data_IF_281758927256
#
_entry.id   IF_281758927256
#
_cell.length_a   1.000
_cell.length_b   1.000
_cell.length_c   1.000
_cell.angle_alpha   90.00
_cell.angle_beta   90.00
_cell.angle_gamma   90.00
#
_symmetry.space_group_name_H-M   'P 1'
#
loop_
_entity.id
_entity.type
_entity.pdbx_description
1 polymer ?
#
# COMPACT_ATOMS: atom_id res chain seq x y z
N UNK A 1 20.38 85.37 36.49
CA UNK A 1 20.96 84.91 35.44
C UNK A 1 19.58 84.12 35.30
N UNK A 2 18.43 84.65 33.79
CA UNK A 2 17.34 84.89 33.53
C UNK A 2 17.22 83.39 32.55
N UNK A 3 16.43 82.67 32.92
CA UNK A 3 16.18 81.18 32.19
C UNK A 3 15.31 81.46 31.06
N UNK A 4 15.64 81.94 30.13
CA UNK A 4 14.57 82.39 28.80
C UNK A 4 13.47 81.12 28.32
N UNK A 5 12.51 80.23 28.73
CA UNK A 5 11.51 79.45 28.33
C UNK A 5 11.23 80.04 26.69
N UNK A 6 11.56 78.63 25.58
CA UNK A 6 11.48 79.21 24.50
C UNK A 6 10.10 78.87 24.65
N UNK A 7 9.09 79.35 23.90
CA UNK A 7 8.02 78.91 23.87
C UNK A 7 7.44 78.05 22.64
N UNK A 8 7.55 76.86 22.81
CA UNK A 8 6.81 75.99 21.44
C UNK A 8 5.64 76.30 20.50
N UNK A 9 5.98 77.08 19.02
CA UNK A 9 4.68 77.24 18.55
C UNK A 9 4.24 75.94 18.04
N UNK A 10 2.77 75.64 18.58
CA UNK A 10 2.59 74.18 18.16
C UNK A 10 1.97 74.95 16.69
N UNK A 11 2.39 74.36 15.43
CA UNK A 11 2.10 74.35 13.98
C UNK A 11 0.56 73.48 14.25
N UNK A 12 -0.28 74.39 14.09
CA UNK A 12 -1.54 73.33 13.55
C UNK A 12 -1.22 72.76 12.40
N UNK A 13 -1.15 71.59 12.05
CA UNK A 13 -0.99 70.64 11.12
C UNK A 13 -2.59 70.85 10.43
N UNK A 14 -2.37 71.14 9.56
CA UNK A 14 -4.44 71.45 8.85
C UNK A 14 -4.67 70.23 8.01
N UNK A 15 -4.61 69.00 9.32
CA UNK A 15 -5.04 67.77 8.40
C UNK A 15 -6.20 67.50 7.23
N UNK A 16 -6.19 68.05 6.53
CA UNK A 16 -7.53 67.62 5.37
C UNK A 16 -7.59 66.08 4.91
N UNK A 17 -8.50 65.89 5.60
CA UNK A 17 -8.71 64.27 5.30
C UNK A 17 -9.90 64.68 4.04
N UNK A 18 -8.93 63.90 3.12
CA UNK A 18 -9.44 63.72 1.63
C UNK A 18 -10.42 63.14 1.70
N UNK A 19 -11.44 63.90 0.61
CA UNK A 19 -13.30 63.32 0.71
C UNK A 19 -12.79 61.95 -0.07
N UNK A 20 -13.46 61.12 0.68
CA UNK A 20 -13.96 59.59 -0.16
C UNK A 20 -14.82 60.08 -1.23
N UNK A 21 -13.52 59.47 -2.38
CA UNK A 21 -14.84 59.37 -3.58
C UNK A 21 -15.23 57.81 -3.66
N UNK A 22 -16.86 58.03 -3.36
CA UNK A 22 -17.32 56.96 -3.27
C UNK A 22 -17.49 56.20 -4.53
N UNK A 23 -17.77 56.81 -5.74
CA UNK A 23 -18.38 56.17 -6.79
C UNK A 23 -16.49 55.46 -7.68
N UNK A 24 -15.81 56.50 -6.96
CA UNK A 24 -14.20 55.34 -8.19
C UNK A 24 -14.23 54.59 -7.02
N UNK A 25 -13.93 54.56 -5.83
CA UNK A 25 -13.88 53.06 -5.09
C UNK A 25 -14.95 52.01 -5.36
N UNK A 26 -15.96 52.57 -6.08
CA UNK A 26 -17.21 50.91 -6.64
C UNK A 26 -16.93 50.69 -7.54
N UNK A 27 -16.43 51.35 -8.69
CA UNK A 27 -16.07 51.01 -9.89
C UNK A 27 -14.34 50.37 -9.89
N UNK A 28 -13.66 50.84 -8.75
CA UNK A 28 -12.23 49.82 -8.63
C UNK A 28 -12.71 48.79 -7.77
N UNK A 29 -13.77 48.37 -6.89
CA UNK A 29 -13.94 47.15 -6.75
C UNK A 29 -14.51 46.17 -7.24
N UNK A 30 -15.71 46.84 -8.27
CA UNK A 30 -16.17 45.99 -9.48
C UNK A 30 -15.29 45.59 -10.42
N UNK A 31 -14.21 46.11 -10.82
CA UNK A 31 -13.14 45.82 -11.83
C UNK A 31 -12.53 44.79 -11.25
N UNK A 32 -11.86 44.91 -9.89
CA UNK A 32 -11.41 44.05 -9.32
C UNK A 32 -11.90 42.64 -9.05
N UNK A 33 -13.38 42.93 -8.78
CA UNK A 33 -14.00 41.45 -8.33
C UNK A 33 -14.13 40.77 -10.02
N UNK A 34 -14.42 41.64 -11.45
CA UNK A 34 -14.60 41.07 -12.75
C UNK A 34 -12.87 40.36 -13.23
N UNK A 35 -11.79 41.29 -12.84
CA UNK A 35 -10.59 40.79 -13.34
C UNK A 35 -9.98 39.07 -12.55
N UNK A 36 -10.33 39.24 -11.43
CA UNK A 36 -10.38 38.33 -10.49
C UNK A 36 -11.42 36.92 -10.97
N UNK A 37 -12.24 37.28 -11.26
CA UNK A 37 -13.45 35.94 -11.83
C UNK A 37 -12.72 35.77 -13.06
N UNK A 38 -12.61 36.44 -14.35
CA UNK A 38 -11.98 36.04 -15.45
C UNK A 38 -10.41 35.84 -14.96
N UNK A 39 -9.99 35.76 -14.53
CA UNK A 39 -8.49 34.94 -13.94
C UNK A 39 -8.73 33.80 -13.75
N UNK A 40 -9.56 33.90 -12.69
CA UNK A 40 -10.15 32.35 -12.49
C UNK A 40 -10.62 31.71 -13.37
N UNK A 41 -11.47 31.82 -14.23
CA UNK A 41 -12.56 31.24 -15.07
C UNK A 41 -10.74 31.07 -16.77
N UNK A 42 -10.11 32.17 -16.74
CA UNK A 42 -9.13 31.71 -17.55
C UNK A 42 -8.06 30.54 -17.42
N UNK A 43 -7.84 31.12 -16.09
CA UNK A 43 -7.03 29.51 -15.31
C UNK A 43 -7.60 28.26 -16.04
N UNK A 44 -9.01 28.32 -15.21
CA UNK A 44 -9.89 27.28 -15.78
C UNK A 44 -9.11 26.50 -16.73
N UNK A 45 -9.78 27.35 -17.75
CA UNK A 45 -9.54 27.21 -19.43
C UNK A 45 -8.15 26.31 -19.98
N UNK A 46 -7.09 27.40 -19.49
CA UNK A 46 -6.14 26.79 -19.75
C UNK A 46 -5.62 25.75 -19.32
N UNK A 47 -5.95 25.26 -17.91
CA UNK A 47 -5.79 23.79 -17.19
C UNK A 47 -6.11 22.76 -18.07
N UNK A 48 -7.84 22.79 -18.75
CA UNK A 48 -8.07 22.18 -19.82
C UNK A 48 -7.65 21.65 -21.03
N UNK A 49 -7.14 23.11 -21.40
CA UNK A 49 -5.95 22.82 -22.57
C UNK A 49 -4.41 21.95 -22.29
N UNK A 50 -4.73 22.50 -21.51
CA UNK A 50 -2.90 21.84 -20.41
C UNK A 50 -2.91 20.16 -20.13
N UNK A 51 -4.22 19.79 -19.91
CA UNK A 51 -4.39 18.54 -19.72
C UNK A 51 -4.55 17.70 -21.03
N UNK A 52 -5.52 18.53 -22.56
CA UNK A 52 -5.51 17.81 -23.54
C UNK A 52 -3.93 17.61 -24.33
N UNK A 53 -3.08 18.75 -23.83
CA UNK A 53 -1.52 18.69 -23.89
C UNK A 53 -0.73 17.56 -23.35
N UNK A 54 -1.05 17.41 -22.27
CA UNK A 54 -0.83 16.27 -21.40
C UNK A 54 -1.01 14.47 -21.96
N UNK A 55 -2.51 14.45 -22.52
CA UNK A 55 -2.27 13.51 -23.05
C UNK A 55 -1.63 13.10 -24.46
N UNK A 56 -1.56 14.21 -24.99
CA UNK A 56 -0.67 14.63 -26.38
C UNK A 56 0.90 14.15 -26.20
N UNK A 57 1.43 14.42 -24.90
CA UNK A 57 2.81 14.22 -24.76
C UNK A 57 3.43 13.53 -23.80
N UNK A 58 2.33 12.27 -23.79
CA UNK A 58 2.43 10.80 -23.24
C UNK A 58 3.53 10.24 -23.30
N UNK A 59 4.61 9.98 -24.55
CA UNK A 59 5.39 9.76 -24.58
C UNK A 59 6.78 10.53 -24.33
N UNK A 60 6.91 11.60 -24.59
CA UNK A 60 8.07 12.81 -24.09
C UNK A 60 8.15 12.51 -22.64
N UNK A 61 9.31 12.47 -22.87
CA UNK A 61 10.25 13.05 -21.48
C UNK A 61 10.37 14.38 -20.86
N UNK A 62 10.02 15.16 -21.47
CA UNK A 62 9.73 16.74 -21.31
C UNK A 62 8.46 17.07 -21.05
N UNK A 63 7.34 16.07 -20.91
CA UNK A 63 6.04 16.32 -20.48
C UNK A 63 5.80 17.37 -19.48
N UNK A 64 6.48 16.90 -18.12
CA UNK A 64 6.23 18.43 -17.51
C UNK A 64 6.85 19.99 -17.92
N UNK A 65 7.70 19.84 -17.93
CA UNK A 65 8.42 21.01 -18.60
C UNK A 65 7.40 21.80 -19.52
N UNK A 66 7.52 21.02 -20.74
CA UNK A 66 6.57 21.96 -21.78
C UNK A 66 5.03 22.12 -21.17
N UNK A 67 4.45 21.51 -20.67
CA UNK A 67 3.44 21.46 -20.04
C UNK A 67 3.28 22.97 -19.20
N UNK A 68 4.59 23.16 -18.03
CA UNK A 68 5.04 24.00 -17.39
C UNK A 68 5.26 25.40 -17.99
N UNK A 69 5.64 25.04 -18.95
CA UNK A 69 6.41 26.64 -20.14
C UNK A 69 4.82 26.92 -20.67
N UNK A 70 4.25 25.92 -21.28
CA UNK A 70 2.87 26.86 -21.76
C UNK A 70 1.49 27.67 -20.87
N UNK A 71 1.76 27.15 -19.49
CA UNK A 71 0.98 27.59 -18.71
C UNK A 71 1.66 28.90 -18.37
N UNK A 72 2.94 28.98 -18.33
CA UNK A 72 3.60 30.17 -17.60
C UNK A 72 3.20 31.38 -18.54
N UNK A 73 3.51 30.99 -20.16
CA UNK A 73 3.41 32.09 -21.25
C UNK A 73 1.96 32.25 -21.42
N UNK A 74 0.72 31.48 -21.25
CA UNK A 74 -0.17 31.82 -21.57
C UNK A 74 -0.81 32.84 -20.60
N UNK A 75 -0.33 32.85 -19.32
CA UNK A 75 -0.67 34.11 -18.37
C UNK A 75 -0.39 35.23 -19.36
N UNK A 76 0.30 35.32 -20.08
CA UNK A 76 0.33 36.86 -20.96
C UNK A 76 -0.58 37.18 -21.67
N UNK A 77 -1.56 36.03 -22.19
CA UNK A 77 -2.58 36.05 -22.90
C UNK A 77 -3.78 36.80 -22.03
N UNK A 78 -3.75 37.09 -20.58
CA UNK A 78 -4.53 37.04 -20.01
C UNK A 78 -4.90 39.09 -19.97
N UNK A 79 -3.93 39.97 -20.30
CA UNK A 79 -4.08 40.99 -20.94
C UNK A 79 -4.99 41.32 -21.78
N UNK A 80 -4.59 40.75 -23.23
CA UNK A 80 -5.14 40.69 -24.44
C UNK A 80 -6.94 40.42 -24.07
N UNK A 81 -7.32 39.67 -23.19
CA UNK A 81 -8.21 39.07 -23.07
C UNK A 81 -9.05 40.55 -21.87
N UNK A 82 -8.31 41.14 -21.39
CA UNK A 82 -9.39 41.85 -20.35
C UNK A 82 -9.41 43.39 -21.61
N UNK A 83 -8.56 43.31 -21.96
CA UNK A 83 -8.90 44.74 -23.47
C UNK A 83 -9.67 44.10 -24.27
N UNK A 84 -9.97 42.80 -24.48
CA UNK A 84 -10.83 42.39 -25.53
C UNK A 84 -12.54 42.19 -24.84
N UNK A 85 -12.40 42.27 -23.40
CA UNK A 85 -13.55 42.21 -22.67
C UNK A 85 -13.81 43.87 -22.24
N UNK A 86 -13.26 45.08 -22.26
CA UNK A 86 -13.13 45.83 -22.48
C UNK A 86 -13.29 46.41 -20.60
N UNK A 87 -12.38 46.23 -20.35
CA UNK A 87 -12.07 46.37 -18.75
C UNK A 87 -11.20 47.39 -18.75
N UNK A 88 -11.55 48.30 -17.92
CA UNK A 88 -10.75 49.47 -17.84
C UNK A 88 -9.70 49.33 -17.05
N UNK A 89 -8.48 49.35 -17.70
CA UNK A 89 -7.17 49.25 -16.93
C UNK A 89 -6.25 50.35 -16.82
N UNK A 90 -7.07 51.69 -17.07
CA UNK A 90 -6.36 52.72 -16.79
C UNK A 90 -5.65 52.62 -15.60
N UNK A 91 -6.62 52.65 -14.44
CA UNK A 91 -5.95 52.59 -12.97
C UNK A 91 -5.56 51.61 -12.39
N UNK A 92 -4.97 50.19 -13.39
CA UNK A 92 -5.21 48.97 -13.01
C UNK A 92 -3.46 48.91 -12.87
N UNK A 93 -2.73 49.28 -11.19
CA UNK A 93 -1.90 49.50 -10.42
C UNK A 93 -1.12 48.11 -10.80
N UNK A 94 0.34 48.00 -10.66
CA UNK A 94 1.16 46.25 -10.19
C UNK A 94 0.56 45.53 -9.24
N UNK A 95 -0.14 46.08 -8.44
CA UNK A 95 -0.97 45.07 -7.59
C UNK A 95 -2.15 44.09 -8.00
N UNK A 96 -3.14 45.21 -8.94
CA UNK A 96 -3.88 44.84 -9.71
C UNK A 96 -3.61 43.45 -10.76
N UNK A 97 -2.26 43.44 -11.60
CA UNK A 97 -2.17 42.82 -12.17
C UNK A 97 -0.97 41.24 -11.26
N UNK A 98 -0.11 41.28 -10.24
CA UNK A 98 0.07 40.64 -9.13
C UNK A 98 -1.03 39.25 -8.89
N UNK A 99 -2.27 40.42 -8.69
CA UNK A 99 -3.66 39.28 -7.98
C UNK A 99 -4.02 38.67 -9.20
N UNK A 100 -4.05 39.08 -9.99
CA UNK A 100 -4.30 38.68 -11.37
C UNK A 100 -3.48 37.39 -12.00
N UNK A 101 -2.58 37.46 -12.22
CA UNK A 101 -1.37 36.73 -12.48
C UNK A 101 -1.71 35.56 -11.38
N UNK A 102 -1.88 35.51 -9.90
CA UNK A 102 -1.51 34.89 -9.23
C UNK A 102 -2.87 33.90 -9.08
N UNK A 103 -3.80 34.61 -9.41
CA UNK A 103 -4.90 33.69 -9.37
C UNK A 103 -5.02 32.76 -9.83
N UNK A 104 -4.92 33.58 -11.68
CA UNK A 104 -4.52 32.88 -12.80
C UNK A 104 -4.02 31.01 -12.52
N UNK A 105 -2.45 31.49 -11.99
CA UNK A 105 -1.01 30.71 -11.86
C UNK A 105 -1.85 29.36 -11.26
N UNK A 106 -2.59 29.67 -9.91
CA UNK A 106 -2.71 28.71 -8.99
C UNK A 106 -3.96 28.14 -9.34
N UNK A 107 -5.06 29.03 -10.07
CA UNK A 107 -6.08 28.29 -10.46
C UNK A 107 -5.52 26.79 -11.58
N UNK A 108 -4.66 27.56 -12.16
CA UNK A 108 -4.38 26.61 -14.01
C UNK A 108 -3.53 25.81 -13.01
N UNK A 109 -2.51 25.73 -12.36
CA UNK A 109 -1.93 24.83 -11.41
C UNK A 109 -2.61 23.88 -10.81
N UNK A 110 -3.93 24.15 -9.84
CA UNK A 110 -4.44 23.18 -8.91
C UNK A 110 -4.96 22.67 -9.95
N UNK A 111 -5.98 23.30 -10.82
CA UNK A 111 -6.75 22.24 -11.69
C UNK A 111 -6.19 21.33 -12.72
N UNK A 112 -4.89 21.73 -13.15
CA UNK A 112 -4.15 20.41 -13.63
C UNK A 112 -3.65 19.64 -12.98
N UNK A 113 -3.03 19.95 -11.59
CA UNK A 113 -2.89 18.58 -10.92
C UNK A 113 -3.74 18.12 -10.09
N UNK A 114 -4.90 18.16 -10.36
CA UNK A 114 -6.66 17.44 -10.10
C UNK A 114 -6.56 16.48 -11.17
N UNK A 115 -6.36 17.04 -12.55
CA UNK A 115 -6.34 16.33 -13.40
C UNK A 115 -5.20 15.41 -14.05
N UNK A 116 -4.35 15.85 -13.80
CA UNK A 116 -3.15 14.80 -14.41
C UNK A 116 -2.92 13.75 -13.57
N UNK A 117 -4.03 13.48 -11.63
CA UNK A 117 -3.74 12.35 -10.64
C UNK A 117 -5.34 11.24 -10.67
N UNK A 118 -4.92 10.68 -10.57
CA UNK A 118 -6.18 9.89 -9.75
C UNK A 118 -7.55 10.44 -8.97
N UNK A 119 -8.85 10.23 -9.56
CA UNK A 119 -9.38 9.31 -10.85
C UNK A 119 -9.47 9.68 -12.55
N UNK A 120 -8.94 10.96 -12.41
CA UNK A 120 -8.94 11.60 -13.78
C UNK A 120 -8.11 10.83 -14.70
N UNK A 121 -7.17 10.87 -14.28
CA UNK A 121 -5.79 10.27 -15.11
C UNK A 121 -5.11 9.33 -14.21
N UNK A 122 -4.58 8.51 -15.11
CA UNK A 122 -3.88 7.33 -14.18
C UNK A 122 -2.90 6.13 -15.58
N UNK A 123 -1.82 6.44 -15.64
CA UNK A 123 -1.02 5.96 -16.63
C UNK A 123 -0.18 4.41 -16.28
N UNK A 124 -0.19 4.22 -14.76
CA UNK A 124 0.26 3.17 -13.96
C UNK A 124 -0.50 1.71 -14.05
N UNK A 125 0.15 0.66 -14.41
CA UNK A 125 -0.31 -0.79 -14.34
C UNK A 125 -0.48 -1.25 -13.23
N UNK A 126 -1.52 -1.51 -12.97
CA UNK A 126 -2.13 -2.60 -11.25
C UNK A 126 -0.63 -3.42 -10.85
N UNK A 127 -0.48 -3.07 -9.69
CA UNK A 127 0.48 -3.43 -8.72
C UNK A 127 -0.18 -5.41 -8.28
N UNK A 128 0.42 -6.43 -8.68
CA UNK A 128 0.06 -7.36 -8.36
C UNK A 128 1.40 -8.13 -7.53
N UNK A 129 1.17 -8.57 -6.34
CA UNK A 129 1.98 -9.81 -5.23
C UNK A 129 1.18 -10.94 -4.95
N UNK A 130 1.74 -11.91 -5.72
CA UNK A 130 0.96 -13.21 -5.65
C UNK A 130 2.20 -13.84 -5.30
N UNK A 131 1.46 -14.89 -4.60
CA UNK A 131 2.35 -16.25 -3.35
C UNK A 131 1.64 -17.52 -3.83
N UNK A 132 1.87 -18.72 -3.79
CA UNK A 132 1.75 -19.63 -3.49
C UNK A 132 2.02 -20.32 -2.13
N UNK A 133 0.97 -20.47 -1.35
CA UNK A 133 1.07 -21.68 -0.21
C UNK A 133 0.68 -23.25 0.05
N UNK A 134 1.12 -23.80 0.20
CA UNK A 134 3.29 -23.59 0.05
C UNK A 134 3.40 -23.38 -1.36
N UNK A 135 4.92 -23.10 -1.26
CA UNK A 135 5.38 -23.06 -2.51
C UNK A 135 5.93 -24.33 -2.72
N UNK A 136 6.05 -25.58 -2.12
CA UNK A 136 6.08 -26.91 -2.40
C UNK A 136 5.32 -27.68 -1.32
N UNK A 137 4.48 -28.62 -2.06
CA UNK A 137 3.34 -29.12 -1.42
C UNK A 137 3.51 -30.79 -1.41
N UNK A 138 2.72 -31.70 -0.75
CA UNK A 138 3.12 -32.97 -0.41
C UNK A 138 1.79 -33.37 -1.34
N UNK A 139 1.78 -34.79 -2.03
CA UNK A 139 0.77 -35.13 -2.70
C UNK A 139 -0.60 -35.23 -1.36
N UNK A 140 -1.58 -35.15 -2.39
CA UNK A 140 -3.11 -35.15 -1.28
C UNK A 140 -3.26 -34.18 -0.18
N UNK A 141 -2.12 -32.90 -0.59
CA UNK A 141 -2.07 -31.68 0.11
C UNK A 141 -3.15 -30.36 -1.00
N UNK A 142 -2.81 -29.63 -0.20
CA UNK A 142 -3.75 -28.08 -1.32
C UNK A 142 -2.52 -27.11 -1.10
N UNK A 143 -2.59 -26.90 -2.62
CA UNK A 143 -1.91 -24.99 -2.69
C UNK A 143 -3.26 -23.93 -2.67
N UNK A 144 -2.95 -23.29 -1.91
CA UNK A 144 -3.39 -21.86 -1.87
C UNK A 144 -2.68 -20.65 -2.48
N UNK A 145 -3.15 -20.06 -3.60
CA UNK A 145 -2.95 -19.37 -4.63
C UNK A 145 -3.37 -17.83 -3.91
N UNK A 146 -2.86 -17.06 -3.53
CA UNK A 146 -3.31 -15.72 -3.27
C UNK A 146 -2.73 -14.28 -3.53
N UNK A 147 -2.82 -13.29 -4.51
CA UNK A 147 -2.26 -12.56 -4.88
C UNK A 147 -3.25 -11.20 -4.25
N UNK A 148 -2.55 -9.83 -3.52
CA UNK A 148 -3.12 -8.86 -3.42
C UNK A 148 -2.96 -7.59 -4.87
N UNK A 149 -4.15 -7.10 -5.31
CA UNK A 149 -4.17 -6.52 -6.42
C UNK A 149 -4.24 -5.19 -6.17
N UNK A 150 -3.88 -4.20 -6.80
CA UNK A 150 -3.79 -2.94 -6.09
C UNK A 150 -3.33 -2.15 -7.44
N UNK A 151 -4.50 -0.38 -7.34
CA UNK A 151 -4.12 -0.03 -8.74
C UNK A 151 -4.65 1.45 -8.29
N UNK A 152 -4.06 2.35 -8.42
CA UNK A 152 -4.89 3.90 -8.21
C UNK A 152 -6.31 4.35 -8.58
N UNK A 153 -6.68 3.71 -9.67
CA UNK A 153 -7.99 3.85 -10.45
C UNK A 153 -8.54 2.88 -10.16
N UNK A 154 -8.44 1.27 -10.00
CA UNK A 154 -8.73 0.22 -9.33
C UNK A 154 -8.92 -0.63 -10.04
N UNK A 155 -8.71 -2.24 -9.59
CA UNK A 155 -9.69 -3.06 -10.33
C UNK A 155 -10.57 -3.73 -10.01
N UNK A 156 -11.68 -4.18 -10.73
CA UNK A 156 -12.25 -4.77 -10.95
C UNK A 156 -12.01 -6.17 -11.55
N UNK A 157 -12.85 -7.15 -10.84
CA UNK A 157 -12.77 -8.68 -11.07
C UNK A 157 -13.24 -9.15 -12.30
N UNK A 158 -13.77 -8.64 -13.21
CA UNK A 158 -13.92 -8.92 -14.79
C UNK A 158 -12.95 -8.20 -15.20
N UNK A 159 -11.28 -7.20 -14.96
CA UNK A 159 -10.32 -7.32 -15.36
C UNK A 159 -9.29 -8.48 -15.31
N UNK A 160 -9.89 -8.91 -14.25
CA UNK A 160 -8.42 -9.86 -13.70
C UNK A 160 -8.95 -11.60 -14.63
N UNK A 161 -7.78 -12.04 -15.28
CA UNK A 161 -7.99 -13.70 -15.74
C UNK A 161 -6.52 -14.03 -14.74
N UNK A 162 -6.90 -15.40 -14.13
CA UNK A 162 -6.59 -16.36 -13.47
C UNK A 162 -6.06 -17.64 -14.24
N UNK A 163 -4.83 -17.99 -14.69
CA UNK A 163 -4.75 -19.56 -15.31
C UNK A 163 -3.74 -19.83 -14.68
N UNK A 164 -4.29 -21.50 -14.10
CA UNK A 164 -3.45 -22.67 -13.94
C UNK A 164 -2.86 -23.30 -14.92
N UNK A 165 -1.49 -23.51 -14.75
CA UNK A 165 -0.66 -24.05 -15.77
C UNK A 165 -0.23 -25.68 -15.17
N UNK A 166 -0.48 -26.80 -15.72
CA UNK A 166 -0.19 -28.10 -15.00
C UNK A 166 1.32 -28.55 -15.84
N UNK A 167 1.70 -30.00 -14.75
CA UNK A 167 3.47 -30.04 -15.15
C UNK A 167 3.37 -30.95 -16.53
N UNK A 168 2.09 -30.98 -17.26
CA UNK A 168 1.81 -31.29 -18.92
C UNK A 168 1.92 -30.29 -20.09
N UNK A 169 1.99 -29.15 -19.52
CA UNK A 169 1.95 -27.82 -20.53
C UNK A 169 0.36 -27.91 -20.62
N UNK A 170 -1.19 -28.18 -20.14
CA UNK A 170 -1.87 -27.94 -20.17
C UNK A 170 -2.42 -26.60 -19.16
N UNK A 171 -3.31 -25.67 -19.97
CA UNK A 171 -3.58 -24.31 -19.33
C UNK A 171 -5.05 -24.57 -18.69
N UNK A 172 -5.96 -24.21 -17.46
CA UNK A 172 -7.24 -23.71 -17.09
C UNK A 172 -7.03 -23.02 -16.75
N UNK A 173 -8.68 -22.04 -16.64
CA UNK A 173 -9.12 -21.04 -16.09
C UNK A 173 -10.23 -21.00 -14.91
N UNK A 174 -9.67 -21.51 -13.98
CA UNK A 174 -10.54 -21.92 -12.51
C UNK A 174 -11.34 -20.68 -12.24
N UNK A 175 -12.24 -20.57 -11.66
CA UNK A 175 -13.28 -18.97 -11.00
C UNK A 175 -12.19 -19.19 -9.84
N UNK A 176 -12.54 -17.82 -9.08
CA UNK A 176 -11.26 -17.44 -8.03
C UNK A 176 -12.34 -16.65 -7.36
N UNK A 177 -12.31 -16.46 -5.96
CA UNK A 177 -12.84 -15.65 -5.41
C UNK A 177 -11.45 -14.45 -5.39
N UNK A 178 -12.44 -12.90 -5.74
CA UNK A 178 -11.88 -11.83 -5.66
C UNK A 178 -13.03 -10.64 -4.73
N UNK A 179 -12.18 -10.42 -3.39
CA UNK A 179 -12.41 -9.39 -1.96
C UNK A 179 -11.81 -8.69 -1.82
N UNK A 180 -11.93 -7.38 -1.35
CA UNK A 180 -11.17 -6.58 -0.76
C UNK A 180 -9.53 -6.50 -1.34
N UNK A 181 -9.26 -6.48 -3.01
CA UNK A 181 -8.14 -6.44 -3.70
C UNK A 181 -7.48 -7.77 -3.39
N UNK A 182 -8.46 -9.05 -3.32
CA UNK A 182 -7.20 -10.28 -2.59
C UNK A 182 -8.25 -11.50 -3.61
N UNK A 183 -6.96 -11.48 -4.37
CA UNK A 183 -8.08 -12.63 -5.15
C UNK A 183 -6.92 -14.37 -4.48
N UNK A 184 -8.37 -15.00 -4.71
CA UNK A 184 -8.04 -16.37 -3.89
C UNK A 184 -8.69 -17.50 -4.62
N UNK A 185 -7.52 -18.35 -4.44
CA UNK A 185 -7.73 -19.84 -5.29
C UNK A 185 -7.23 -20.95 -4.87
N UNK A 186 -8.01 -21.70 -4.44
CA UNK A 186 -7.31 -23.26 -3.56
C UNK A 186 -7.71 -24.12 -4.60
N UNK A 187 -6.43 -24.84 -5.17
CA UNK A 187 -6.24 -26.13 -5.58
C UNK A 187 -6.21 -27.30 -5.03
N UNK A 188 -6.28 -28.36 -5.15
CA UNK A 188 -6.41 -29.44 -4.46
C UNK A 188 -6.09 -31.08 -5.04
N UNK A 189 -5.41 -30.79 -6.18
CA UNK A 189 -5.03 -31.78 -6.92
C UNK A 189 -5.29 -33.39 -7.09
N UNK A 190 -5.96 -33.09 -7.70
CA UNK A 190 -7.21 -34.12 -7.77
C UNK A 190 -7.11 -35.99 -8.20
N UNK A 191 -5.84 -35.57 -9.30
CA UNK A 191 -5.35 -37.01 -9.83
C UNK A 191 -3.71 -37.37 -8.99
N UNK A 192 -3.15 -36.51 -7.99
CA UNK A 192 -2.36 -36.47 -6.90
C UNK A 192 -0.59 -36.80 -8.21
N UNK A 193 -0.92 -35.61 -9.39
CA UNK A 193 0.44 -35.18 -10.19
C UNK A 193 1.11 -34.61 -9.63
N UNK A 194 2.19 -35.14 -9.85
CA UNK A 194 3.77 -34.47 -9.31
C UNK A 194 4.46 -33.59 -10.37
N UNK A 195 5.66 -32.92 -9.97
CA UNK A 195 5.56 -31.53 -10.91
C UNK A 195 5.93 -30.28 -10.42
N UNK A 196 5.91 -29.15 -11.22
CA UNK A 196 5.86 -27.97 -11.13
C UNK A 196 4.65 -27.32 -12.22
N UNK A 197 4.29 -27.03 -11.35
CA UNK A 197 2.79 -26.37 -11.58
C UNK A 197 3.05 -25.03 -11.62
N UNK A 198 2.44 -24.28 -12.65
CA UNK A 198 2.60 -22.62 -12.83
C UNK A 198 1.13 -21.77 -12.94
N UNK A 199 1.25 -21.06 -12.57
CA UNK A 199 -0.02 -19.44 -12.26
C UNK A 199 0.14 -18.53 -12.72
N UNK A 200 -0.57 -18.04 -13.73
CA UNK A 200 -0.76 -16.99 -14.28
C UNK A 200 -1.36 -15.60 -13.66
N UNK A 201 -1.55 -14.84 -13.29
CA UNK A 201 -2.30 -13.63 -12.50
C UNK A 201 -1.65 -12.47 -13.94
N UNK A 202 -3.55 -11.99 -14.40
CA UNK A 202 -2.90 -10.77 -15.20
C UNK A 202 -4.22 -10.13 -14.94
N UNK A 203 -3.64 -8.62 -14.58
CA UNK A 203 -4.71 -8.20 -14.16
C UNK A 203 -4.76 -6.66 -15.01
N UNK A 204 -5.94 -6.23 -15.31
CA UNK A 204 -6.42 -5.06 -16.15
C UNK A 204 -7.09 -3.95 -15.49
N UNK A 205 -6.67 -2.39 -15.71
CA UNK A 205 -7.11 -1.05 -14.49
C UNK A 205 -8.74 -1.15 -15.79
N UNK A 206 -9.47 -0.25 -14.67
CA UNK A 206 -10.55 0.33 -15.48
C UNK A 206 -9.72 1.60 -16.75
N UNK A 207 -8.55 2.14 -16.78
CA UNK A 207 -7.71 2.59 -18.14
C UNK A 207 -6.86 1.98 -19.02
N UNK A 208 -7.62 0.28 -19.03
CA UNK A 208 -6.73 -0.69 -19.82
C UNK A 208 -5.24 -0.89 -19.72
N UNK A 209 -4.55 -0.32 -18.59
CA UNK A 209 -3.13 -0.82 -18.02
C UNK A 209 -3.32 -2.39 -17.60
N UNK A 210 -1.94 -3.23 -18.52
CA UNK A 210 -2.08 -4.81 -17.99
C UNK A 210 -0.77 -4.63 -17.47
N UNK A 211 -1.17 -5.69 -15.92
CA UNK A 211 0.25 -6.20 -15.39
C UNK A 211 0.16 -7.87 -15.90
N UNK A 212 0.95 -8.28 -15.37
CA UNK A 212 1.42 -9.92 -15.82
C UNK A 212 2.22 -10.52 -14.65
N UNK A 213 1.70 -11.07 -14.01
CA UNK A 213 2.58 -11.76 -13.15
C UNK A 213 2.56 -13.31 -13.02
N UNK A 214 3.52 -14.00 -13.34
CA UNK A 214 3.83 -15.94 -13.54
C UNK A 214 4.88 -16.22 -12.27
N UNK A 215 4.19 -17.10 -11.57
CA UNK A 215 4.71 -17.97 -10.38
C UNK A 215 4.65 -19.19 -11.03
N UNK A 216 5.40 -20.17 -9.79
CA UNK A 216 5.57 -21.54 -9.52
C UNK A 216 5.14 -22.31 -8.27
N UNK A 217 4.61 -23.44 -7.93
CA UNK A 217 4.40 -24.25 -7.32
C UNK A 217 4.55 -25.76 -7.78
N UNK A 218 5.44 -26.89 -6.58
CA UNK A 218 5.92 -27.87 -6.80
C UNK A 218 5.16 -29.11 -6.19
N UNK A 219 4.39 -30.05 -6.99
CA UNK A 219 4.01 -30.74 -5.85
C UNK A 219 4.82 -32.07 -5.87
N UNK A 220 5.43 -32.65 -4.93
CA UNK A 220 6.39 -33.54 -4.78
C UNK A 220 5.95 -35.06 -3.41
N UNK A 221 6.57 -35.92 -3.42
CA UNK A 221 6.05 -36.63 -1.94
C UNK A 221 7.73 -36.95 -1.41
N UNK A 222 8.42 -35.84 -1.37
CA UNK A 222 9.74 -35.71 -0.37
C UNK A 222 9.62 -34.03 0.08
N UNK A 223 8.68 -33.17 0.24
CA UNK A 223 8.73 -31.61 0.84
C UNK A 223 9.09 -32.04 2.56
N UNK A 224 8.31 -33.02 3.02
CA UNK A 224 8.50 -33.60 3.98
C UNK A 224 9.26 -34.76 4.34
N UNK A 225 10.47 -35.10 5.25
CA UNK A 225 11.22 -36.68 5.31
C UNK A 225 11.63 -36.58 6.51
N UNK A 226 11.36 -38.00 6.82
CA UNK A 226 12.19 -38.11 8.17
C UNK A 226 14.10 -38.46 7.84
N UNK A 227 14.33 -37.28 8.11
CA UNK A 227 16.12 -37.77 8.25
C UNK A 227 16.95 -39.01 9.12
N UNK A 228 16.33 -39.00 10.15
CA UNK A 228 16.79 -39.99 11.31
C UNK A 228 15.67 -40.20 12.03
N UNK A 229 15.38 -41.26 12.91
CA UNK A 229 15.65 -42.72 12.64
C UNK A 229 15.19 -43.20 11.76
N UNK A 230 16.26 -43.69 10.74
CA UNK A 230 16.02 -44.58 9.60
C UNK A 230 14.64 -46.00 9.33
N UNK A 231 14.00 -46.59 8.60
CA UNK A 231 13.22 -47.25 8.70
C UNK A 231 11.84 -47.29 9.40
N UNK A 232 11.97 -45.96 9.21
CA UNK A 232 10.29 -45.20 10.11
C UNK A 232 9.61 -45.83 9.10
N UNK A 233 9.55 -45.53 8.03
CA UNK A 233 8.82 -45.95 7.38
C UNK A 233 7.51 -47.35 7.18
N UNK A 234 8.30 -48.37 7.35
CA UNK A 234 7.90 -49.71 7.79
C UNK A 234 7.62 -49.89 8.70
N UNK A 235 6.53 -50.96 9.21
CA UNK A 235 6.43 -51.78 10.10
C UNK A 235 7.14 -52.65 10.59
N UNK A 236 7.25 -52.99 11.56
CA UNK A 236 7.09 -52.44 13.33
C UNK A 236 8.12 -51.12 13.30
N UNK A 237 8.74 -50.70 12.36
CA UNK A 237 9.61 -49.45 12.61
C UNK A 237 10.85 -49.59 13.84
N UNK A 238 11.89 -48.25 13.54
CA UNK A 238 13.05 -48.26 15.03
C UNK A 238 12.68 -48.22 16.27
N UNK A 239 13.09 -48.71 17.07
CA UNK A 239 13.42 -48.94 18.41
C UNK A 239 13.59 -47.13 18.88
N UNK A 240 12.88 -46.23 19.63
CA UNK A 240 13.57 -45.25 20.20
C UNK A 240 13.18 -44.87 21.70
N UNK A 241 13.95 -44.55 22.50
CA UNK A 241 14.22 -44.02 23.46
C UNK A 241 13.57 -42.58 24.41
N UNK A 242 13.25 -42.39 25.12
CA UNK A 242 13.03 -40.95 25.19
C UNK A 242 14.43 -39.74 25.42
N UNK A 243 15.35 -40.39 24.63
CA UNK A 243 16.80 -39.38 24.66
C UNK A 243 17.04 -39.56 22.84
N UNK A 244 16.00 -40.11 22.06
CA UNK A 244 16.40 -40.49 20.60
C UNK A 244 16.24 -39.32 19.96
N UNK A 245 17.27 -38.87 18.99
CA UNK A 245 16.93 -37.72 18.32
C UNK A 245 16.13 -38.06 17.09
N UNK A 246 14.82 -37.51 16.68
CA UNK A 246 14.34 -37.96 15.62
C UNK A 246 14.17 -36.49 14.74
N UNK A 247 14.65 -36.25 13.40
CA UNK A 247 14.78 -35.26 12.31
C UNK A 247 14.36 -35.65 11.52
N UNK A 248 13.36 -34.18 11.39
CA UNK A 248 12.94 -33.84 9.81
C UNK A 248 13.48 -32.82 9.01
N UNK A 249 13.66 -33.73 8.08
CA UNK A 249 13.93 -32.77 6.88
C UNK A 249 12.98 -31.99 6.38
N UNK A 250 12.73 -30.53 5.62
CA UNK A 250 11.81 -29.55 5.30
C UNK A 250 12.13 -28.73 4.25
N UNK A 251 11.66 -29.18 2.98
CA UNK A 251 12.03 -28.85 1.60
C UNK A 251 11.17 -27.58 1.18
N UNK A 252 10.55 -26.63 1.61
CA UNK A 252 10.06 -25.46 1.67
C UNK A 252 10.16 -24.29 3.04
N UNK A 253 9.52 -23.20 3.02
CA UNK A 253 9.91 -22.27 3.57
C UNK A 253 8.27 -22.33 4.00
N UNK A 254 8.59 -22.26 5.90
CA UNK A 254 7.47 -22.69 7.41
C UNK A 254 8.05 -21.44 7.79
N UNK A 255 6.76 -21.70 8.99
CA UNK A 255 6.92 -20.80 9.88
C UNK A 255 6.95 -21.90 11.26
N UNK A 256 6.44 -23.05 11.08
CA UNK A 256 5.77 -23.92 12.39
C UNK A 256 5.78 -25.38 11.65
N UNK A 257 6.77 -25.94 12.31
CA UNK A 257 6.59 -27.75 12.18
C UNK A 257 6.28 -28.40 12.94
N UNK A 258 5.39 -29.18 13.45
CA UNK A 258 4.73 -29.93 14.15
C UNK A 258 4.17 -31.35 14.02
N UNK A 259 4.29 -32.09 14.51
CA UNK A 259 3.85 -33.69 14.55
C UNK A 259 2.68 -34.16 15.24
N UNK A 260 2.19 -35.17 15.28
CA UNK A 260 1.41 -35.88 16.38
C UNK A 260 1.55 -37.25 16.13
N UNK A 261 1.27 -37.97 17.23
CA UNK A 261 1.79 -38.84 17.50
C UNK A 261 0.54 -40.01 17.84
N UNK A 262 -0.31 -40.87 17.16
CA UNK A 262 -1.43 -41.81 17.30
C UNK A 262 -2.45 -41.13 17.08
N UNK A 263 -2.29 -39.70 16.25
CA UNK A 263 -3.23 -38.60 16.44
C UNK A 263 -3.94 -37.63 17.25
N UNK A 264 -2.60 -37.84 17.85
CA UNK A 264 -2.74 -36.86 19.17
C UNK A 264 -2.62 -35.67 19.10
N UNK A 265 -1.90 -34.91 20.70
CA UNK A 265 -2.20 -33.45 20.35
C UNK A 265 -1.10 -33.25 19.22
N UNK A 266 -0.83 -32.27 19.62
CA UNK A 266 0.25 -30.92 18.55
C UNK A 266 1.63 -30.87 18.87
N UNK A 267 2.61 -31.88 18.82
CA UNK A 267 3.93 -31.21 19.26
C UNK A 267 4.83 -30.30 18.25
N UNK A 268 5.26 -29.72 18.86
CA UNK A 268 6.23 -28.49 17.93
C UNK A 268 7.51 -29.18 17.84
N UNK A 269 8.18 -28.93 16.52
CA UNK A 269 9.45 -28.77 16.41
C UNK A 269 10.11 -27.86 16.16
N UNK A 270 11.49 -27.61 16.70
CA UNK A 270 12.66 -26.70 16.61
C UNK A 270 13.38 -26.83 15.97
N UNK A 271 13.87 -25.98 14.88
CA UNK A 271 15.23 -26.01 14.18
C UNK A 271 15.99 -25.60 15.11
N UNK A 272 17.13 -26.46 15.73
CA UNK A 272 18.01 -26.00 16.09
C UNK A 272 19.27 -25.08 15.21
N UNK A 273 20.00 -23.84 16.06
CA UNK A 273 20.83 -23.08 15.17
C UNK A 273 22.17 -23.50 13.90
N UNK A 274 22.67 -24.65 14.62
CA UNK A 274 23.61 -25.33 13.85
C UNK A 274 23.08 -26.60 13.49
N UNK A 275 21.83 -26.84 12.87
CA UNK A 275 21.67 -27.94 12.18
C UNK A 275 20.49 -27.50 10.93
N UNK A 276 20.42 -28.26 10.26
CA UNK A 276 19.74 -27.75 9.09
C UNK A 276 18.37 -28.50 9.09
N UNK A 277 18.26 -29.84 9.93
CA UNK A 277 17.05 -30.47 10.70
C UNK A 277 16.42 -29.84 11.63
N UNK A 278 14.96 -30.41 11.54
CA UNK A 278 13.74 -30.07 12.57
C UNK A 278 14.09 -31.06 13.43
N UNK A 279 14.33 -30.91 15.03
CA UNK A 279 14.56 -31.89 15.23
C UNK A 279 13.92 -32.25 17.26
N UNK A 280 13.18 -33.59 17.34
CA UNK A 280 12.46 -33.28 18.28
C UNK A 280 12.89 -34.82 19.20
N UNK A 281 12.04 -34.82 20.28
CA UNK A 281 12.58 -36.45 21.19
C UNK A 281 11.24 -36.99 21.73
N UNK A 282 11.57 -38.14 21.70
CA UNK A 282 10.02 -38.74 22.55
C UNK A 282 9.94 -38.62 24.11
N UNK A 283 10.72 -37.75 24.64
CA UNK A 283 10.57 -37.80 26.32
C UNK A 283 9.21 -36.38 26.53
N UNK A 284 8.79 -35.66 25.32
CA UNK A 284 8.11 -34.56 24.66
C UNK A 284 6.47 -35.23 25.56
N UNK A 285 5.69 -33.91 26.17
CA UNK A 285 4.11 -34.54 26.33
C UNK A 285 3.26 -34.76 25.19
N UNK A 286 2.76 -35.98 24.83
CA UNK A 286 1.88 -35.97 24.07
C UNK A 286 1.98 -37.84 23.26
N UNK A 287 3.55 -38.21 23.31
CA UNK A 287 4.01 -39.34 23.10
C UNK A 287 3.56 -40.75 24.50
N UNK A 288 2.76 -41.32 23.95
CA UNK A 288 2.41 -42.58 25.40
C UNK A 288 3.74 -42.87 25.82
N UNK A 289 3.63 -42.62 27.18
CA UNK A 289 4.68 -43.82 28.44
C UNK A 289 4.35 -45.07 27.95
N UNK A 290 5.51 -46.16 28.16
CA UNK A 290 5.54 -47.54 28.35
C UNK A 290 6.36 -48.01 27.07
N UNK A 291 6.22 -49.22 26.91
CA UNK A 291 6.53 -49.98 26.05
C UNK A 291 5.47 -50.37 24.44
N UNK A 292 5.28 -49.17 23.35
CA UNK A 292 4.16 -48.97 22.57
C UNK A 292 4.30 -48.96 21.47
N UNK A 293 3.95 -49.54 20.70
CA UNK A 293 4.31 -49.31 18.83
C UNK A 293 3.42 -47.65 18.53
N UNK A 294 3.85 -47.20 18.28
CA UNK A 294 3.51 -45.59 17.54
C UNK A 294 2.93 -45.39 16.26
N UNK A 295 2.51 -44.33 15.74
CA UNK A 295 2.37 -43.79 14.27
C UNK A 295 3.02 -42.20 14.74
N UNK A 296 3.63 -41.79 13.36
CA UNK A 296 3.85 -40.17 13.84
C UNK A 296 3.48 -39.53 12.08
N UNK A 297 2.70 -38.66 12.21
CA UNK A 297 2.63 -38.39 11.42
C UNK A 297 2.89 -36.14 11.19
N UNK A 298 3.62 -36.12 10.46
CA UNK A 298 4.26 -34.38 10.47
C UNK A 298 3.23 -33.61 9.56
N UNK A 299 3.87 -32.11 9.94
CA UNK A 299 2.89 -31.38 9.31
C UNK A 299 3.65 -30.09 9.77
N UNK A 300 3.45 -29.47 8.37
CA UNK A 300 4.39 -27.92 8.43
C UNK A 300 3.29 -26.73 7.91
N UNK A 301 3.07 -25.46 9.06
CA UNK A 301 2.43 -24.49 8.68
C UNK A 301 3.46 -23.79 7.85
N UNK A 302 2.53 -22.95 6.79
CA UNK A 302 2.89 -21.80 6.39
C UNK A 302 1.69 -20.68 6.14
N UNK A 303 2.61 -19.34 6.38
CA UNK A 303 2.02 -18.19 6.90
C UNK A 303 2.44 -16.97 6.13
N UNK A 304 1.78 -16.67 5.07
CA UNK A 304 2.00 -15.26 3.74
C UNK A 304 1.30 -14.15 4.74
N UNK A 305 2.09 -13.07 5.24
CA UNK A 305 1.18 -11.78 5.05
C UNK A 305 1.76 -10.84 3.57
N UNK A 306 0.63 -10.37 3.43
CA UNK A 306 0.74 -8.81 2.27
C UNK A 306 1.10 -7.76 3.43
N UNK A 307 1.79 -6.78 2.52
CA UNK A 307 2.52 -5.30 3.08
C UNK A 307 1.06 -5.02 3.02
N UNK A 308 0.80 -4.25 4.58
CA UNK A 308 -0.43 -3.51 4.60
C UNK A 308 -1.83 -3.93 5.25
N UNK A 309 -1.87 -5.26 5.04
CA UNK A 309 -3.54 -5.75 5.13
C UNK A 309 -3.47 -6.64 6.62
N UNK A 310 -4.23 -6.01 7.43
CA UNK A 310 -4.42 -7.04 8.31
C UNK A 310 -5.34 -8.49 8.24
N UNK A 311 -4.21 -9.14 7.61
CA UNK A 311 -4.71 -10.95 7.38
C UNK A 311 -4.07 -11.02 6.83
N UNK A 312 -4.19 -12.89 7.79
CA UNK A 312 -3.27 -13.53 7.08
C UNK A 312 -3.75 -14.84 6.79
N UNK A 313 -2.86 -15.56 5.91
CA UNK A 313 -2.72 -16.44 4.55
C UNK A 313 -2.40 -17.89 5.19
N UNK A 314 -3.15 -18.58 5.62
CA UNK A 314 -2.53 -19.87 6.27
C UNK A 314 -2.89 -21.38 5.19
N UNK A 315 -1.59 -21.53 5.37
CA UNK A 315 -1.82 -23.13 4.49
C UNK A 315 -0.98 -24.23 5.31
N UNK A 316 -1.17 -25.16 5.10
CA UNK A 316 -0.35 -26.52 5.70
C UNK A 316 -0.05 -27.38 5.04
N UNK A 317 1.45 -27.59 4.78
CA UNK A 317 2.04 -29.29 4.36
C UNK A 317 1.70 -30.38 4.87
N UNK A 318 1.08 -31.59 4.62
CA UNK A 318 0.69 -32.98 4.96
C UNK A 318 1.66 -33.19 4.78
N UNK A 319 2.27 -34.10 5.62
CA UNK A 319 3.33 -35.18 5.01
C UNK A 319 2.47 -36.60 4.40
N UNK A 320 3.06 -37.07 2.97
CA UNK A 320 2.37 -38.00 2.53
C UNK A 320 3.25 -39.84 3.02
N UNK A 321 4.19 -39.55 4.02
CA UNK A 321 4.59 -40.30 4.71
C UNK A 321 3.52 -40.55 6.16
N UNK A 322 3.99 -41.81 6.77
CA UNK A 322 3.17 -42.13 8.02
C UNK A 322 4.73 -43.11 8.78
N UNK A 323 5.27 -42.60 9.94
CA UNK A 323 6.40 -42.97 10.56
C UNK A 323 5.87 -44.32 11.67
N UNK A 324 6.11 -45.22 11.82
CA UNK A 324 6.17 -46.01 12.81
C UNK A 324 7.35 -46.37 13.50
N UNK A 325 6.90 -45.97 14.86
CA UNK A 325 8.21 -46.50 16.26
C UNK A 325 8.03 -47.30 17.11
N UNK A 326 8.63 -47.82 17.72
CA UNK A 326 8.53 -49.09 18.67
C UNK A 326 9.25 -48.11 19.84
N UNK A 327 8.44 -47.47 21.15
CA UNK A 327 9.10 -47.09 22.02
C UNK A 327 9.41 -48.42 22.85
N UNK A 328 10.39 -47.56 24.10
CA UNK A 328 11.49 -48.49 25.10
C UNK A 328 11.74 -47.79 26.37
N UNK A 329 11.71 -47.99 27.03
CA UNK A 329 12.44 -47.21 28.41
C UNK A 329 11.10 -46.52 29.03
N UNK A 330 12.14 -45.82 30.09
CA UNK A 330 11.13 -44.84 30.85
C UNK A 330 11.98 -43.22 30.84
N UNK A 331 10.97 -42.28 30.98
CA UNK A 331 11.08 -40.92 30.45
C UNK A 331 10.19 -40.42 29.53
N UNK A 332 9.53 -41.41 28.55
CA UNK A 332 9.22 -40.99 27.53
C UNK A 332 7.74 -40.23 27.67
N UNK A 333 6.97 -39.16 27.41
CA UNK A 333 6.14 -38.05 27.16
C UNK A 333 6.37 -37.23 28.90
N UNK A 334 7.19 -37.17 29.58
CA UNK A 334 7.04 -36.45 30.48
C UNK A 334 7.59 -34.95 30.72
N UNK A 335 8.44 -34.48 29.55
CA UNK A 335 8.88 -32.66 29.46
C UNK A 335 8.06 -31.89 28.78
N UNK A 336 7.50 -30.67 28.94
CA UNK A 336 6.98 -30.22 28.18
C UNK A 336 7.76 -29.91 26.94
N UNK A 337 6.86 -29.73 25.61
CA UNK A 337 7.96 -29.34 24.35
C UNK A 337 8.12 -28.28 24.58
N UNK A 338 8.49 -27.68 23.20
CA UNK A 338 9.05 -26.39 22.73
C UNK A 338 7.85 -25.36 22.06
N UNK A 339 7.66 -24.35 23.23
CA UNK A 339 6.86 -23.66 22.72
C UNK A 339 6.70 -22.77 21.57
N UNK A 340 6.49 -22.66 20.48
CA UNK A 340 6.64 -21.62 19.25
C UNK A 340 5.31 -21.26 19.09
N UNK A 341 5.53 -19.59 19.07
CA UNK A 341 4.68 -18.60 18.51
C UNK A 341 4.74 -18.39 17.76
N UNK A 342 3.47 -18.65 16.85
CA UNK A 342 3.21 -18.39 15.58
C UNK A 342 3.78 -16.73 15.23
N UNK A 343 4.13 -16.16 14.11
CA UNK A 343 3.68 -14.52 13.77
C UNK A 343 2.65 -14.19 14.16
N UNK A 344 2.69 -12.93 14.70
CA UNK A 344 1.07 -12.07 14.51
C UNK A 344 1.63 -11.32 13.61
N UNK A 345 0.42 -10.79 12.52
CA UNK A 345 0.74 -9.64 11.70
C UNK A 345 0.09 -8.62 13.15
N UNK A 346 1.18 -7.46 12.65
CA UNK A 346 1.37 -6.08 13.29
C UNK A 346 0.85 -4.99 12.24
N UNK A 347 -0.05 -4.54 11.72
CA UNK A 347 -0.15 -3.41 10.91
C UNK A 347 0.71 -2.59 11.48
N UNK A 348 2.13 -1.51 10.82
CA UNK A 348 2.36 -0.79 11.12
C UNK A 348 1.72 0.39 10.63
N UNK A 349 1.26 1.41 11.60
CA UNK A 349 0.32 2.49 11.78
C UNK A 349 2.03 3.47 11.40
N UNK A 350 2.13 3.90 10.62
CA UNK A 350 2.62 4.74 9.83
C UNK A 350 2.05 5.86 10.55
N UNK A 351 1.65 6.92 11.27
CA UNK A 351 1.27 7.92 10.84
C UNK A 351 0.95 8.86 9.87
N UNK A 352 -0.17 8.66 9.25
CA UNK A 352 -0.25 9.26 7.86
C UNK A 352 0.37 10.65 7.68
N UNK A 353 0.82 11.16 6.78
CA UNK A 353 0.95 12.16 6.57
C UNK A 353 0.32 13.27 6.17
N UNK A 354 -0.68 13.04 6.27
CA UNK A 354 -2.19 13.44 6.16
C UNK A 354 -2.47 14.12 7.23
N UNK A 355 -2.36 13.69 8.90
CA UNK A 355 -2.40 14.54 10.01
C UNK A 355 -1.81 15.87 9.64
N UNK A 356 -0.34 15.63 9.55
CA UNK A 356 0.86 16.31 9.54
C UNK A 356 0.34 17.55 8.43
N UNK A 357 0.13 17.34 7.64
CA UNK A 357 -0.07 18.40 6.56
C UNK A 357 -2.22 18.81 6.90
N UNK A 358 -2.60 18.04 6.87
CA UNK A 358 -3.81 18.54 7.79
C UNK A 358 -3.43 19.93 9.26
N UNK A 359 -3.10 19.54 9.87
CA UNK A 359 -2.53 20.11 11.11
C UNK A 359 -1.96 21.33 10.74
N UNK A 360 -0.88 21.60 10.00
CA UNK A 360 0.14 22.63 9.05
C UNK A 360 -0.91 22.91 8.21
N UNK A 361 -1.97 22.90 7.61
CA UNK A 361 -2.73 23.86 6.46
C UNK A 361 -3.85 24.47 7.79
N UNK A 362 -4.35 23.53 8.94
CA UNK A 362 -5.03 24.80 10.18
C UNK A 362 -4.54 25.62 10.57
N UNK A 363 -3.12 25.19 10.98
CA UNK A 363 -2.25 26.79 11.56
C UNK A 363 -2.09 27.88 10.61
N UNK A 364 -2.03 27.66 9.55
CA UNK A 364 -1.66 28.47 8.07
C UNK A 364 -2.88 29.15 8.27
N UNK A 365 -4.34 28.42 8.14
CA UNK A 365 -5.74 29.72 8.48
C UNK A 365 -5.88 30.06 9.63
N UNK A 366 -5.78 29.47 10.30
CA UNK A 366 -5.71 30.29 12.21
C UNK A 366 -4.39 31.17 12.10
N UNK A 367 -3.32 31.70 11.54
CA UNK A 367 -2.25 32.35 11.25
C UNK A 367 -3.14 33.47 10.39
N UNK A 368 -3.46 33.25 9.02
CA UNK A 368 -3.83 34.36 8.35
C UNK A 368 -5.73 34.92 9.14
N UNK A 369 -6.29 33.91 9.47
CA UNK A 369 -7.41 35.00 10.51
C UNK A 369 -7.44 35.96 11.52
N UNK A 370 -6.27 35.43 12.22
CA UNK A 370 -5.48 36.33 12.87
C UNK A 370 -5.07 37.69 12.24
N UNK A 371 -4.31 37.33 11.34
CA UNK A 371 -3.84 38.76 10.79
C UNK A 371 -4.39 39.59 10.43
N UNK A 372 -5.79 39.28 9.57
CA UNK A 372 -6.98 39.98 9.27
C UNK A 372 -7.87 40.53 10.37
N UNK A 373 -7.46 39.83 11.47
CA UNK A 373 -8.68 40.22 12.54
C UNK A 373 -7.85 41.15 12.89
N UNK A 374 -6.59 41.39 13.13
CA UNK A 374 -5.60 42.59 13.85
C UNK A 374 -5.87 43.73 12.54
N UNK A 375 -5.78 43.34 11.52
CA UNK A 375 -5.52 44.37 10.79
C UNK A 375 -6.92 45.64 10.33
N UNK A 376 -8.14 44.46 10.75
CA UNK A 376 -9.67 45.17 11.17
C UNK A 376 -9.84 46.20 12.23
N UNK A 377 -9.09 45.42 13.43
CA UNK A 377 -8.99 46.43 14.93
C UNK A 377 -8.17 47.09 14.85
N UNK A 378 -7.35 47.26 13.65
CA UNK A 378 -6.56 48.67 13.19
C UNK A 378 -6.70 49.40 13.22
N UNK A 379 -8.08 49.04 11.97
CA UNK A 379 -8.84 50.01 11.33
C UNK A 379 -9.97 51.02 11.57
N UNK A 380 -10.33 49.60 13.50
CA UNK A 380 -11.26 50.65 14.05
C UNK A 380 -10.94 51.43 15.38
N UNK A 381 -9.56 51.46 15.33
CA UNK A 381 -8.98 52.55 16.76
C UNK A 381 -8.44 53.32 15.82
N UNK A 382 -8.43 53.66 14.70
CA UNK A 382 -8.01 54.95 13.73
C UNK A 382 -9.33 55.52 13.32
N UNK A 383 -10.36 55.51 13.38
CA UNK A 383 -11.44 56.04 13.47
C UNK A 383 -12.07 56.70 14.96
#
# INVERSE_FOLDING_TARGET
>A
MAKRRREKTDEEIDFKIPKFDEEKFLERERRNIKTTFLSFLFGFIIALISFGFWHLLNKSSLRWELILLFGLFSGSWLKYLFIKLKINLDDFGRKGWFTSYTIYFFTWLTVLIILSNPPFYDDTPPNISAVALPEKQEIGGTVKIVAHIIDNAGVEKKGINFTLIYPNGNKSHPDFMFENNILSYTYYNPNNIMGEYGFVITAVDINNHKKVVSKNFTYSNSTIRLASPAGAETKPGPVVTYGTTIKFDVDTTVTRVYYRVDDGMEINVSKPRDSDFYETYPKFQGWPSGNKNVTVKVYADVIHYFKNLNKQFKNTVVDSATYYFQLTGEGIGEEKPPEIRLPVYRPIATPGFEILTFAVALIMVALILKHTWKQQQKKKTKK
#
